data_IF_584773264351
#
_entry.id   IF_584773264351
#
_cell.length_a   1.000
_cell.length_b   1.000
_cell.length_c   1.000
_cell.angle_alpha   90.00
_cell.angle_beta   90.00
_cell.angle_gamma   90.00
#
_symmetry.space_group_name_H-M   'P 1'
#
loop_
_entity.id
_entity.type
_entity.pdbx_description
1 polymer ?
#
# COMPACT_ATOMS: atom_id res chain seq x y z
N UNK A 1 -15.97 0.26 61.30
CA UNK A 1 -15.47 -0.53 60.20
C UNK A 1 -15.96 -0.11 59.32
N UNK A 2 -15.79 0.85 58.05
CA UNK A 2 -16.90 1.06 56.95
C UNK A 2 -16.11 0.31 55.82
N UNK A 3 -16.21 -0.58 55.07
CA UNK A 3 -15.89 -0.10 53.36
C UNK A 3 -16.00 0.08 52.38
N UNK A 4 -15.58 0.98 51.67
CA UNK A 4 -15.35 1.76 50.60
C UNK A 4 -15.76 0.80 49.55
N UNK A 5 -16.83 0.64 49.01
CA UNK A 5 -16.94 0.14 47.96
C UNK A 5 -16.52 1.08 46.74
N UNK A 6 -15.34 0.90 46.19
CA UNK A 6 -15.00 1.59 44.84
C UNK A 6 -15.54 0.72 43.59
N UNK A 7 -16.65 1.22 42.88
CA UNK A 7 -16.95 1.09 41.82
C UNK A 7 -15.92 1.59 40.88
N UNK A 8 -15.52 0.61 39.85
CA UNK A 8 -14.49 0.47 38.79
C UNK A 8 -15.61 0.70 37.61
N UNK A 9 -15.74 2.20 37.15
CA UNK A 9 -16.83 2.88 36.01
C UNK A 9 -15.69 1.71 34.52
N UNK A 10 -16.68 0.84 34.55
CA UNK A 10 -16.20 0.33 32.93
C UNK A 10 -16.43 1.72 31.64
N UNK A 11 -15.13 2.24 30.89
CA UNK A 11 -14.94 2.93 30.56
C UNK A 11 -15.59 2.60 28.87
N UNK A 12 -16.94 2.81 28.74
CA UNK A 12 -17.73 2.06 27.23
C UNK A 12 -16.89 2.91 26.21
N UNK A 13 -16.42 2.23 25.30
CA UNK A 13 -15.39 2.15 24.22
C UNK A 13 -16.89 3.33 23.14
N UNK A 14 -16.54 4.56 23.21
CA UNK A 14 -17.55 4.43 22.29
C UNK A 14 -17.36 4.93 20.70
N UNK A 15 -17.63 3.65 19.82
CA UNK A 15 -16.89 2.99 18.75
C UNK A 15 -17.35 5.00 17.68
N UNK A 16 -18.49 5.42 18.06
CA UNK A 16 -18.63 6.64 17.12
C UNK A 16 -17.55 7.55 17.21
N UNK A 17 -16.92 7.79 18.45
CA UNK A 17 -15.51 8.42 18.32
C UNK A 17 -14.57 8.22 17.26
N UNK A 18 -13.83 6.93 17.53
CA UNK A 18 -13.13 6.28 16.60
C UNK A 18 -12.97 6.90 14.85
N UNK A 19 -14.61 6.60 14.49
CA UNK A 19 -14.63 6.96 13.27
C UNK A 19 -14.81 8.68 13.07
N UNK A 20 -14.59 9.18 13.89
CA UNK A 20 -14.83 10.87 13.73
C UNK A 20 -13.04 11.00 13.74
N UNK A 21 -12.43 10.36 14.57
CA UNK A 21 -11.28 10.58 14.59
C UNK A 21 -10.50 9.59 13.31
N UNK A 22 -10.94 8.76 12.51
CA UNK A 22 -10.61 8.65 11.90
C UNK A 22 -10.71 8.99 10.31
N UNK A 23 -12.31 9.81 9.76
CA UNK A 23 -12.54 10.60 9.48
C UNK A 23 -11.55 11.87 9.05
N UNK A 24 -10.98 12.32 10.58
CA UNK A 24 -10.37 14.01 10.91
C UNK A 24 -8.87 13.14 10.31
N UNK A 25 -8.46 12.27 10.34
CA UNK A 25 -7.15 12.09 9.63
C UNK A 25 -6.93 11.50 8.15
N UNK A 26 -8.03 11.15 7.73
CA UNK A 26 -8.88 10.80 6.25
C UNK A 26 -8.78 12.00 5.78
N UNK A 27 -8.99 13.15 6.51
CA UNK A 27 -8.96 14.73 5.47
C UNK A 27 -7.91 15.57 5.90
N UNK A 28 -6.90 15.03 7.14
CA UNK A 28 -5.61 15.59 6.88
C UNK A 28 -5.42 15.21 5.67
N UNK A 29 -4.96 13.98 5.49
CA UNK A 29 -4.11 13.17 4.65
C UNK A 29 -4.88 14.15 3.09
N UNK A 30 -6.35 14.36 2.80
CA UNK A 30 -6.75 14.48 1.81
C UNK A 30 -6.26 15.93 1.31
N UNK A 31 -6.30 16.69 2.13
CA UNK A 31 -6.39 18.12 2.74
C UNK A 31 -4.61 18.55 2.38
N UNK A 32 -4.23 17.53 3.59
CA UNK A 32 -2.02 18.08 2.59
C UNK A 32 -1.68 17.48 1.26
N UNK A 33 -0.64 18.11 0.77
CA UNK A 33 -0.12 18.14 -0.45
C UNK A 33 0.42 16.87 -1.01
N UNK A 34 -0.04 15.47 -0.01
CA UNK A 34 0.57 14.34 -0.16
C UNK A 34 0.02 13.15 -0.16
N UNK A 35 -1.40 13.09 -0.31
CA UNK A 35 -2.19 12.04 -0.19
C UNK A 35 -2.67 11.28 -0.83
N UNK A 36 -2.79 11.71 -2.50
CA UNK A 36 -2.48 10.80 -3.26
C UNK A 36 -1.27 10.14 -3.74
N UNK A 37 -0.24 10.92 -3.13
CA UNK A 37 1.40 10.24 -3.53
C UNK A 37 1.61 9.30 -2.50
N UNK A 38 1.15 9.43 -1.08
CA UNK A 38 1.30 8.37 -0.09
C UNK A 38 0.61 7.34 -0.71
N UNK A 39 -0.43 7.30 -1.01
CA UNK A 39 -1.43 5.88 -1.46
C UNK A 39 -1.08 5.46 -2.48
N UNK A 40 0.13 6.19 -3.73
CA UNK A 40 0.35 5.58 -4.69
C UNK A 40 2.07 4.72 -4.06
N UNK A 41 2.81 5.79 -3.71
CA UNK A 41 3.82 4.80 -2.68
C UNK A 41 3.82 3.85 -1.85
N UNK A 42 2.54 3.50 -1.09
CA UNK A 42 1.67 2.73 -0.78
C UNK A 42 1.59 1.73 -1.66
N UNK A 43 1.11 1.47 -3.11
CA UNK A 43 0.85 0.51 -4.14
C UNK A 43 1.90 0.46 -4.75
N UNK A 44 2.76 0.67 -4.50
CA UNK A 44 4.05 1.00 -5.20
C UNK A 44 4.82 -0.33 -4.49
N UNK A 45 5.13 -0.11 -3.14
CA UNK A 45 5.95 -1.20 -2.44
C UNK A 45 5.05 -2.50 -2.13
N UNK A 46 3.39 -2.47 -2.17
CA UNK A 46 2.69 -3.79 -2.28
C UNK A 46 2.92 -4.54 -3.02
N UNK A 47 2.73 -3.86 -4.55
CA UNK A 47 3.30 -4.22 -5.84
C UNK A 47 5.01 -5.04 -5.83
N UNK A 48 5.46 -4.21 -5.46
CA UNK A 48 7.55 -4.47 -5.30
C UNK A 48 7.67 -5.49 -4.73
N UNK A 49 7.15 -5.42 -3.45
CA UNK A 49 7.66 -6.61 -2.15
C UNK A 49 6.66 -8.26 -2.71
N UNK A 50 5.64 -7.89 -3.57
CA UNK A 50 4.72 -9.05 -3.89
C UNK A 50 5.66 -10.16 -5.49
N UNK A 51 6.05 -9.34 -5.82
CA UNK A 51 7.20 -10.08 -6.96
C UNK A 51 8.26 -10.65 -6.42
N UNK A 52 8.22 -10.97 -5.02
CA UNK A 52 9.39 -11.80 -4.75
C UNK A 52 8.93 -12.20 -2.91
N UNK A 53 8.06 -12.41 -2.57
CA UNK A 53 6.95 -12.87 -1.73
C UNK A 53 6.77 -13.99 -2.09
N UNK A 54 5.85 -13.89 -3.00
CA UNK A 54 4.97 -15.16 -3.55
C UNK A 54 5.52 -16.79 -3.59
N UNK A 55 7.02 -16.69 -3.86
CA UNK A 55 7.95 -18.31 -3.15
C UNK A 55 8.13 -17.90 -1.74
N UNK A 56 7.96 -17.20 -0.93
CA UNK A 56 8.27 -17.24 0.09
C UNK A 56 7.17 -17.25 1.36
N UNK A 57 5.94 -17.83 1.21
CA UNK A 57 4.80 -17.96 1.71
C UNK A 57 4.77 -17.16 3.10
N UNK A 58 4.48 -15.91 2.48
CA UNK A 58 3.33 -15.47 3.67
C UNK A 58 4.25 -14.04 4.24
N UNK A 59 5.50 -14.17 4.02
CA UNK A 59 6.28 -13.06 4.49
C UNK A 59 6.10 -11.51 3.67
N UNK A 60 5.39 -11.41 3.39
CA UNK A 60 5.28 -10.42 2.67
C UNK A 60 4.68 -9.13 3.84
N UNK A 61 3.78 -9.34 5.04
CA UNK A 61 3.33 -8.09 5.63
C UNK A 61 4.69 -8.16 6.87
N UNK A 62 5.68 -8.73 7.00
CA UNK A 62 7.10 -8.45 7.34
C UNK A 62 7.40 -7.62 6.93
N UNK A 63 7.25 -7.49 5.49
CA UNK A 63 8.44 -6.31 4.89
C UNK A 63 7.51 -5.57 4.11
N UNK A 64 6.51 -4.99 3.82
CA UNK A 64 5.67 -4.26 3.33
C UNK A 64 5.14 -3.41 4.44
N UNK A 65 5.07 -3.53 6.08
CA UNK A 65 4.95 -2.47 7.04
C UNK A 65 5.95 -1.78 7.36
N UNK A 66 7.57 -2.33 7.57
CA UNK A 66 8.44 -1.61 7.42
C UNK A 66 8.99 -0.68 6.22
N UNK A 67 8.36 -1.28 5.16
CA UNK A 67 8.50 -0.21 3.80
C UNK A 67 7.61 1.09 3.54
N UNK A 68 6.39 0.66 3.78
CA UNK A 68 5.44 1.52 4.10
C UNK A 68 5.68 2.59 5.31
N UNK A 69 6.40 2.22 6.59
CA UNK A 69 6.16 3.04 7.29
C UNK A 69 7.42 4.16 6.67
N UNK A 70 8.75 3.37 6.79
CA UNK A 70 9.90 4.05 6.15
C UNK A 70 9.81 5.22 4.88
N UNK A 71 8.73 4.45 3.76
CA UNK A 71 8.75 5.46 2.49
C UNK A 71 7.44 5.99 2.50
N UNK A 72 7.40 6.17 4.08
CA UNK A 72 5.87 7.11 4.17
C UNK A 72 5.15 6.87 3.51
N UNK A 73 4.56 5.60 3.14
CA UNK A 73 3.28 5.07 2.35
C UNK A 73 2.12 5.02 2.66
N UNK A 74 1.19 4.35 2.03
CA UNK A 74 -0.04 4.46 2.96
C UNK A 74 -0.03 2.96 3.08
N UNK A 75 -0.38 2.53 4.39
CA UNK A 75 -0.79 0.93 4.30
C UNK A 75 -1.42 0.53 3.25
N UNK A 76 -3.18 0.74 3.44
CA UNK A 76 -3.91 0.51 2.62
C UNK A 76 -3.68 0.49 1.46
N UNK A 77 -3.01 1.47 0.51
CA UNK A 77 -2.45 1.81 -0.79
C UNK A 77 -1.63 0.63 -0.96
N UNK A 78 -0.92 -0.27 0.19
CA UNK A 78 0.17 -1.41 -0.30
C UNK A 78 -0.54 -2.43 -0.21
N UNK A 79 -1.59 -2.51 0.74
CA UNK A 79 -2.48 -3.89 0.64
C UNK A 79 -3.39 -4.21 -0.58
N UNK A 80 -3.44 -3.31 -1.61
CA UNK A 80 -4.06 -3.16 -2.90
C UNK A 80 -3.41 -3.35 -3.82
N UNK A 81 -1.96 -2.39 -4.25
CA UNK A 81 -1.11 -2.71 -4.67
C UNK A 81 -0.72 -4.64 -4.07
N UNK A 82 -0.11 -5.53 -3.16
CA UNK A 82 0.09 -6.47 -2.69
C UNK A 82 -1.02 -7.50 -3.69
N UNK A 83 -2.40 -6.94 -3.38
CA UNK A 83 -3.55 -7.96 -3.99
C UNK A 83 -3.41 -7.76 -5.56
N UNK A 84 -3.17 -6.35 -6.21
CA UNK A 84 -3.00 -6.32 -7.21
C UNK A 84 -1.75 -7.09 -7.81
N UNK A 85 -0.54 -7.08 -7.09
CA UNK A 85 0.75 -8.15 -7.34
C UNK A 85 0.29 -9.64 -7.67
N UNK A 86 -0.60 -10.13 -7.21
CA UNK A 86 -0.97 -11.31 -7.23
C UNK A 86 -1.40 -12.10 -8.32
N UNK A 87 -2.16 -10.52 -9.09
CA UNK A 87 -3.07 -10.88 -10.52
C UNK A 87 -2.28 -10.89 -11.46
N UNK A 88 -1.21 -10.02 -11.66
CA UNK A 88 -0.14 -10.52 -12.51
C UNK A 88 1.20 -10.82 -12.58
N UNK A 89 1.61 -11.58 -10.90
CA UNK A 89 2.54 -12.12 -10.51
C UNK A 89 3.33 -13.50 -11.26
N UNK A 90 1.92 -14.53 -11.82
CA UNK A 90 2.06 -15.57 -12.57
C UNK A 90 2.87 -15.33 -14.03
N UNK A 91 2.56 -14.24 -14.87
CA UNK A 91 3.00 -13.97 -15.86
C UNK A 91 4.42 -12.90 -15.77
N UNK A 92 4.51 -12.30 -14.75
CA UNK A 92 5.94 -11.27 -14.46
C UNK A 92 7.19 -12.48 -13.90
N UNK A 93 6.77 -13.53 -13.30
CA UNK A 93 7.55 -14.46 -12.69
C UNK A 93 7.77 -14.97 -14.05
N UNK A 94 7.19 -15.69 -14.80
CA UNK A 94 7.75 -16.81 -15.77
C UNK A 94 8.36 -15.85 -17.16
N UNK A 95 7.72 -14.95 -17.30
CA UNK A 95 8.75 -13.82 -18.45
C UNK A 95 9.74 -12.86 -17.83
N UNK A 96 9.85 -12.26 -16.54
CA UNK A 96 11.12 -11.51 -16.34
C UNK A 96 11.54 -11.94 -15.00
N UNK A 97 10.91 -12.46 -14.19
CA UNK A 97 11.79 -12.75 -12.50
C UNK A 97 12.67 -13.80 -13.07
N UNK A 98 12.10 -14.98 -13.13
CA UNK A 98 13.24 -16.33 -13.29
C UNK A 98 14.23 -15.54 -14.65
N UNK A 99 13.97 -15.05 -15.88
CA UNK A 99 15.78 -14.86 -16.19
C UNK A 99 16.11 -13.67 -16.18
N UNK A 100 15.77 -12.57 -15.22
CA UNK A 100 16.54 -11.86 -14.82
C UNK A 100 17.69 -12.22 -13.12
N UNK A 101 16.80 -13.43 -13.10
CA UNK A 101 17.16 -13.88 -11.91
C UNK A 101 17.94 -15.13 -12.37
N UNK A 102 17.73 -15.59 -13.00
CA UNK A 102 19.00 -16.61 -13.56
C UNK A 102 20.49 -16.03 -14.15
N UNK A 103 20.16 -14.37 -15.17
CA UNK A 103 21.30 -13.98 -15.60
C UNK A 103 21.75 -13.59 -14.34
N UNK A 104 21.72 -13.16 -13.20
CA UNK A 104 22.33 -11.93 -12.03
C UNK A 104 22.81 -13.09 -10.97
N UNK A 105 22.25 -14.36 -10.58
CA UNK A 105 22.66 -15.20 -9.98
C UNK A 105 23.99 -16.39 -10.78
N UNK A 106 24.84 -16.53 -10.37
CA UNK A 106 26.10 -17.52 -11.08
C UNK A 106 25.75 -19.00 -10.66
N UNK A 107 26.16 -19.47 -11.61
CA UNK A 107 25.44 -21.12 -11.27
C UNK A 107 26.52 -21.77 -10.37
N UNK A 108 27.77 -21.52 -9.70
CA UNK A 108 28.16 -21.92 -8.59
C UNK A 108 27.56 -21.48 -7.09
N UNK A 109 27.09 -19.80 -7.39
CA UNK A 109 26.38 -19.68 -5.51
C UNK A 109 25.21 -20.38 -5.45
N UNK A 110 24.85 -21.20 -6.17
CA UNK A 110 23.62 -22.34 -6.00
C UNK A 110 24.19 -23.16 -4.68
N UNK A 111 24.83 -24.16 -5.51
CA UNK A 111 25.52 -25.38 -4.63
C UNK A 111 26.30 -24.45 -3.53
N UNK A 112 27.23 -23.24 -3.50
CA UNK A 112 27.68 -23.09 -2.01
C UNK A 112 26.25 -22.78 -1.19
N UNK A 113 25.20 -21.84 -1.61
CA UNK A 113 24.49 -21.45 -0.51
C UNK A 113 23.59 -22.96 -0.05
N UNK A 114 23.10 -24.03 -1.05
CA UNK A 114 22.69 -24.97 -0.45
C UNK A 114 23.75 -25.96 0.44
N UNK A 115 24.91 -26.08 0.34
CA UNK A 115 25.73 -26.60 1.49
C UNK A 115 25.66 -26.10 2.95
N UNK A 116 25.28 -24.52 3.15
CA UNK A 116 25.16 -23.70 4.12
C UNK A 116 24.04 -23.87 4.89
N UNK A 117 22.77 -24.51 4.56
CA UNK A 117 21.31 -24.05 4.97
C UNK A 117 21.03 -25.93 5.58
N UNK A 118 20.08 -25.69 6.28
CA UNK A 118 19.32 -27.20 6.38
C UNK A 118 19.08 -28.15 5.18
N UNK A 119 19.06 -29.23 4.90
CA UNK A 119 18.59 -29.82 3.42
C UNK A 119 16.86 -29.71 3.11
N UNK A 120 16.04 -29.12 4.55
CA UNK A 120 14.42 -28.59 3.88
C UNK A 120 14.43 -27.21 3.55
N UNK A 121 15.42 -26.42 3.75
CA UNK A 121 15.58 -25.03 3.22
C UNK A 121 16.33 -25.18 1.90
N UNK A 122 17.05 -26.07 1.88
CA UNK A 122 17.96 -26.42 0.44
C UNK A 122 16.99 -26.36 -0.96
N UNK A 123 15.86 -27.62 -0.52
CA UNK A 123 15.01 -27.56 -1.78
C UNK A 123 14.11 -26.45 -2.15
N UNK A 124 13.78 -25.73 -1.36
CA UNK A 124 13.14 -24.56 -1.47
C UNK A 124 13.61 -23.23 -1.94
N UNK A 125 14.96 -23.07 -1.61
CA UNK A 125 15.95 -22.40 -2.32
C UNK A 125 16.27 -22.69 -3.68
N UNK A 126 16.65 -24.01 -3.97
CA UNK A 126 17.00 -24.33 -5.23
C UNK A 126 16.16 -23.86 -6.55
N UNK A 127 14.95 -23.91 -6.40
CA UNK A 127 13.80 -23.36 -7.45
C UNK A 127 13.38 -21.90 -7.06
N UNK A 128 13.61 -21.41 -5.88
CA UNK A 128 13.08 -20.01 -5.24
C UNK A 128 13.91 -19.25 -5.59
N UNK A 129 15.26 -19.20 -5.40
CA UNK A 129 16.33 -17.97 -5.49
C UNK A 129 16.56 -17.18 -6.92
N UNK A 130 16.30 -17.89 -7.61
CA UNK A 130 16.06 -16.97 -8.85
C UNK A 130 14.67 -15.72 -9.03
N UNK A 131 13.87 -16.79 -9.04
CA UNK A 131 12.42 -16.18 -8.31
C UNK A 131 12.54 -15.01 -7.68
N UNK A 132 13.18 -14.85 -6.21
CA UNK A 132 13.49 -14.30 -5.59
C UNK A 132 14.43 -13.03 -6.10
N UNK A 133 15.38 -13.42 -6.39
CA UNK A 133 16.13 -12.04 -6.66
C UNK A 133 15.97 -11.41 -8.09
N UNK A 134 15.07 -12.42 -9.04
CA UNK A 134 14.81 -11.65 -10.30
C UNK A 134 13.42 -10.71 -9.97
N UNK A 135 12.49 -11.04 -9.03
CA UNK A 135 11.64 -10.58 -8.21
C UNK A 135 11.76 -9.42 -7.32
N UNK A 136 12.97 -9.05 -6.98
CA UNK A 136 13.29 -8.17 -5.85
C UNK A 136 13.41 -6.74 -7.35
N UNK A 137 14.13 -7.44 -8.06
CA UNK A 137 15.03 -6.44 -9.42
C UNK A 137 13.66 -5.80 -9.96
N UNK A 138 12.69 -6.71 -10.43
CA UNK A 138 11.65 -6.57 -11.53
C UNK A 138 10.48 -5.60 -11.00
N UNK A 139 10.40 -6.39 -9.49
CA UNK A 139 9.21 -5.42 -8.83
C UNK A 139 9.78 -4.37 -8.60
N UNK A 140 11.41 -4.25 -7.94
CA UNK A 140 11.76 -2.50 -7.51
C UNK A 140 11.14 -1.59 -8.84
N UNK A 141 12.03 -2.25 -10.24
CA UNK A 141 11.31 -1.23 -11.34
C UNK A 141 9.75 -1.48 -11.49
N UNK A 142 9.47 -2.38 -11.52
CA UNK A 142 7.69 -2.20 -11.91
C UNK A 142 6.91 -1.40 -10.76
N UNK A 143 7.96 -1.17 -9.28
CA UNK A 143 6.80 -0.61 -8.62
C UNK A 143 7.30 1.22 -8.77
N UNK A 144 8.16 0.64 -9.26
CA UNK A 144 8.35 2.47 -9.64
C UNK A 144 7.86 3.10 -11.06
N UNK A 145 7.72 2.20 -12.09
CA UNK A 145 7.06 2.66 -12.68
C UNK A 145 5.69 2.82 -12.01
N UNK A 146 4.95 1.70 -11.78
CA UNK A 146 3.61 1.91 -10.91
C UNK A 146 2.80 3.15 -10.59
N UNK A 147 4.14 3.56 -9.75
CA UNK A 147 4.13 4.91 -8.98
C UNK A 147 3.37 5.92 -9.53
N UNK A 148 3.89 6.25 -11.13
CA UNK A 148 3.12 7.38 -11.94
C UNK A 148 1.80 7.11 -12.31
N UNK A 149 1.19 6.08 -13.09
CA UNK A 149 0.31 6.22 -13.27
C UNK A 149 -0.69 5.91 -11.97
N UNK A 150 -0.31 5.15 -10.89
CA UNK A 150 -1.32 5.54 -9.56
C UNK A 150 -1.60 6.79 -9.09
N UNK A 151 -0.29 7.30 -9.15
CA UNK A 151 -0.08 9.35 -8.69
C UNK A 151 -0.83 9.87 -9.35
N UNK A 152 -1.17 9.66 -10.38
CA UNK A 152 -2.05 9.99 -11.76
C UNK A 152 -3.04 10.23 -12.03
N UNK A 153 -3.96 8.90 -11.72
CA UNK A 153 -5.44 8.58 -11.37
C UNK A 153 -6.02 8.83 -10.05
N UNK A 154 -5.36 8.98 -8.68
CA UNK A 154 -5.66 9.70 -7.83
C UNK A 154 -5.47 10.94 -7.50
N UNK A 155 -4.61 11.41 -8.05
CA UNK A 155 -4.85 13.13 -8.55
C UNK A 155 -5.84 13.72 -9.52
N UNK A 156 -5.83 13.14 -10.03
CA UNK A 156 -7.32 13.37 -11.55
C UNK A 156 -8.66 13.05 -10.29
N UNK A 157 -8.80 11.77 -9.39
CA UNK A 157 -10.09 11.90 -8.68
C UNK A 157 -9.89 12.64 -7.75
N UNK A 158 -8.81 12.85 -7.08
CA UNK A 158 -8.65 14.36 -5.97
C UNK A 158 -9.38 15.42 -6.28
N UNK A 159 -8.99 15.88 -7.36
CA UNK A 159 -9.00 17.23 -8.03
C UNK A 159 -10.66 16.91 -8.22
N UNK A 160 -11.56 16.24 -8.98
CA UNK A 160 -13.19 16.23 -9.13
C UNK A 160 -13.70 16.56 -8.13
N UNK A 161 -13.49 16.01 -6.61
CA UNK A 161 -13.68 16.26 -5.65
C UNK A 161 -14.06 17.33 -4.73
N UNK A 162 -12.89 18.28 -5.44
CA UNK A 162 -12.48 19.47 -4.29
C UNK A 162 -13.49 20.42 -5.34
N UNK A 163 -14.02 20.10 -6.73
CA UNK A 163 -14.56 21.02 -7.35
C UNK A 163 -16.10 20.81 -7.29
N UNK A 164 -16.77 19.41 -6.62
CA UNK A 164 -17.50 19.51 -6.38
C UNK A 164 -18.38 20.21 -5.06
N UNK A 165 -16.93 20.14 -4.45
CA UNK A 165 -17.04 20.86 -3.17
C UNK A 165 -17.50 22.56 -2.72
N UNK A 166 -16.61 22.80 -4.08
CA UNK A 166 -16.45 24.38 -4.48
C UNK A 166 -18.22 24.77 -4.73
N UNK A 167 -18.11 24.04 -5.97
CA UNK A 167 -19.47 24.21 -6.52
C UNK A 167 -20.75 24.26 -5.22
N UNK A 168 -20.67 22.85 -4.81
CA UNK A 168 -21.39 23.15 -3.42
C UNK A 168 -21.46 24.40 -2.72
N UNK A 169 -20.99 24.98 -2.34
CA UNK A 169 -20.24 26.13 -1.17
C UNK A 169 -20.85 27.23 -2.00
N UNK A 170 -20.55 27.73 -3.44
CA UNK A 170 -20.76 28.56 -4.20
C UNK A 170 -22.45 28.68 -4.46
N UNK A 171 -22.76 27.41 -4.58
CA UNK A 171 -24.29 27.30 -4.71
C UNK A 171 -24.99 27.58 -3.32
N UNK A 172 -24.63 26.79 -2.30
CA UNK A 172 -25.36 27.55 -1.09
C UNK A 172 -24.56 29.02 -0.43
N UNK A 173 -23.93 29.53 -0.78
CA UNK A 173 -23.48 31.25 -1.07
C UNK A 173 -24.59 32.13 -2.07
N UNK A 174 -25.04 31.53 -3.09
CA UNK A 174 -25.66 32.58 -4.03
C UNK A 174 -27.30 32.32 -3.55
N UNK A 175 -27.17 31.22 -2.88
CA UNK A 175 -28.41 30.71 -2.20
C UNK A 175 -28.71 31.83 -0.96
N UNK A 176 -27.73 32.01 -0.20
CA UNK A 176 -27.83 32.61 1.53
C UNK A 176 -27.57 34.21 0.46
N UNK A 177 -27.48 34.61 -0.62
CA UNK A 177 -26.71 36.30 -0.75
C UNK A 177 -28.14 36.65 -1.73
N UNK A 178 -29.12 35.69 -1.90
CA UNK A 178 -30.16 36.25 -2.22
C UNK A 178 -29.94 36.81 -3.91
N UNK A 179 -29.51 36.64 -4.64
CA UNK A 179 -29.37 36.80 -5.67
C UNK A 179 -30.29 36.42 -6.36
N UNK A 180 -31.64 37.76 -6.79
CA UNK A 180 -32.75 36.86 -7.94
C UNK A 180 -31.88 36.18 -9.00
N UNK A 181 -32.19 34.53 -9.24
CA UNK A 181 -32.04 33.81 -10.67
C UNK A 181 -32.58 34.90 -11.83
N UNK A 182 -31.63 35.23 -12.34
CA UNK A 182 -31.97 35.98 -13.78
C UNK A 182 -32.64 34.84 -14.94
N UNK A 183 -34.02 35.38 -14.44
CA UNK A 183 -35.17 34.70 -15.03
C UNK A 183 -34.99 36.52 -17.16
N UNK A 184 -34.28 35.24 -17.73
CA UNK A 184 -34.89 35.43 -19.02
C UNK A 184 -34.34 34.45 -20.05
#
# INVERSE_FOLDING_TARGET
MQYSEGALRKKKFDLKQTGRWFKYKYLLLLRAKGGPSMVATGFSIGLAVEMFTLPTVGLAFFLIFPLVWLLRGNFAGALIGFVFGKIIYVPMAILFNKPVGSLVVPPGFKEYLIHHVPAFLANVLKGSLELIVGGMIVGGVLGLIMYFPIMLLLRLHASRRKDRRRLRKEHQHAMASGLPGDAD
#
